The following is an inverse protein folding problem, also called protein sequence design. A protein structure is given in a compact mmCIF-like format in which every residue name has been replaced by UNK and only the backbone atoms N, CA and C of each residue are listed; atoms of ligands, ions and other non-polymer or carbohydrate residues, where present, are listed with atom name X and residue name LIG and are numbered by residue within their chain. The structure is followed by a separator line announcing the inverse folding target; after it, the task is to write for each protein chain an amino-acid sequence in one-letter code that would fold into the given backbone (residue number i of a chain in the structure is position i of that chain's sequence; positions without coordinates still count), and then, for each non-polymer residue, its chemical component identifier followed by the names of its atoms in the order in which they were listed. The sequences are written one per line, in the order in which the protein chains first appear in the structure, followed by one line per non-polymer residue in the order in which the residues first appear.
data_IF_235986912542
#
_entry.id   IF_235986912542
#
_cell.length_a   1.000
_cell.length_b   1.000
_cell.length_c   1.000
_cell.angle_alpha   90.00
_cell.angle_beta   90.00
_cell.angle_gamma   90.00
#
_symmetry.space_group_name_H-M   'P 1'
#
loop_
_entity.id
_entity.type
_entity.pdbx_description
1 polymer ?
#
# COMPACT_ATOMS: atom_id res chain seq x y z
N UNK A 1 -16.69 17.73 -2.86
CA UNK A 1 -15.39 17.79 -2.68
C UNK A 1 -15.14 16.62 -2.21
N UNK A 2 -14.36 15.71 -3.03
CA UNK A 2 -13.51 14.26 -2.69
C UNK A 2 -12.54 14.85 -1.48
N UNK A 3 -12.74 14.41 -0.24
CA UNK A 3 -11.59 14.52 0.64
C UNK A 3 -10.59 13.75 0.99
N UNK A 4 -9.31 14.19 0.73
CA UNK A 4 -8.00 13.53 1.08
C UNK A 4 -7.49 12.68 2.32
N UNK A 5 -7.03 12.01 2.44
CA UNK A 5 -6.52 11.32 3.66
C UNK A 5 -5.84 12.14 4.36
N UNK A 6 -6.02 11.81 5.38
CA UNK A 6 -5.52 13.00 6.69
C UNK A 6 -4.35 13.57 6.96
N UNK A 7 -4.54 14.76 6.49
CA UNK A 7 -2.95 15.47 6.77
C UNK A 7 -2.64 15.83 8.18
N UNK A 8 -3.20 15.02 9.27
CA UNK A 8 -2.46 14.84 10.58
C UNK A 8 -1.05 14.19 10.42
N UNK A 9 0.01 15.01 11.20
CA UNK A 9 1.72 14.42 11.07
C UNK A 9 1.58 13.48 11.74
N UNK A 10 0.86 12.74 12.67
CA UNK A 10 1.41 12.07 13.48
C UNK A 10 0.75 10.65 12.46
N UNK A 11 -0.77 10.97 11.52
CA UNK A 11 -0.82 9.99 11.14
C UNK A 11 0.44 9.89 9.57
N UNK A 12 0.63 11.15 9.20
CA UNK A 12 1.66 10.97 7.68
C UNK A 12 3.02 10.33 8.58
N UNK A 13 3.16 10.64 9.75
CA UNK A 13 4.34 9.96 10.54
C UNK A 13 4.22 7.89 10.57
N UNK A 14 3.15 7.95 10.83
CA UNK A 14 3.19 6.25 11.30
C UNK A 14 2.89 5.76 9.66
N UNK A 15 2.37 6.39 8.74
CA UNK A 15 2.62 5.68 7.06
C UNK A 15 4.01 5.28 6.66
N UNK A 16 4.47 6.62 7.29
CA UNK A 16 6.04 6.56 6.74
C UNK A 16 6.77 5.45 7.33
N UNK A 17 6.74 5.46 8.72
CA UNK A 17 7.53 4.45 9.31
C UNK A 17 6.73 2.80 8.95
N UNK A 18 5.22 2.76 9.02
CA UNK A 18 5.03 1.49 8.46
C UNK A 18 5.88 1.24 6.85
N UNK A 19 5.96 2.27 5.99
CA UNK A 19 6.55 1.89 4.56
C UNK A 19 7.97 1.29 4.78
N UNK A 20 8.76 2.08 5.93
CA UNK A 20 10.15 1.80 5.98
C UNK A 20 10.40 0.23 6.67
N UNK A 21 9.50 0.33 7.94
CA UNK A 21 9.46 -1.12 8.24
C UNK A 21 9.02 -2.44 6.86
N UNK A 22 8.66 -2.01 6.56
CA UNK A 22 8.42 -3.21 5.59
C UNK A 22 9.19 -3.34 4.40
N UNK A 23 10.17 -2.43 3.77
CA UNK A 23 11.59 -2.05 3.42
C UNK A 23 12.64 -3.13 3.89
N UNK A 24 12.26 -2.34 5.57
CA UNK A 24 13.35 -3.23 6.24
C UNK A 24 13.04 -4.70 6.59
N UNK A 25 12.16 -4.98 6.50
CA UNK A 25 11.58 -6.85 6.37
C UNK A 25 11.54 -7.29 4.79
N UNK A 26 11.19 -6.42 3.71
CA UNK A 26 11.85 -7.14 2.39
C UNK A 26 13.59 -7.18 2.08
N UNK A 27 14.40 -6.09 2.92
CA UNK A 27 15.59 -6.20 2.91
C UNK A 27 16.41 -7.58 4.40
N UNK A 28 15.27 -8.16 4.53
CA UNK A 28 16.16 -9.25 5.75
C UNK A 28 16.30 -8.61 7.17
N UNK A 29 16.13 -7.55 7.32
CA UNK A 29 16.33 -6.67 8.30
C UNK A 29 15.11 -6.25 9.42
N UNK A 30 14.27 -6.64 9.41
CA UNK A 30 12.77 -6.91 10.57
C UNK A 30 13.22 -6.96 11.56
N UNK A 31 14.16 -7.24 12.53
CA UNK A 31 14.98 -7.65 13.81
C UNK A 31 16.04 -6.86 14.08
N UNK A 32 16.30 -5.69 12.85
CA UNK A 32 17.16 -5.03 13.12
C UNK A 32 17.35 -3.71 14.57
N UNK A 33 18.38 -3.52 15.01
CA UNK A 33 18.09 -2.18 15.58
C UNK A 33 17.73 -1.19 15.11
N UNK A 34 18.08 -0.67 14.13
CA UNK A 34 17.16 0.13 13.03
C UNK A 34 15.82 -0.12 12.81
N UNK A 35 15.13 -1.27 12.84
CA UNK A 35 13.30 -1.69 12.98
C UNK A 35 13.20 -1.50 14.33
N UNK A 36 13.76 -1.89 15.20
CA UNK A 36 13.19 -1.76 16.49
C UNK A 36 13.37 0.05 17.30
N UNK A 37 14.22 0.66 16.28
CA UNK A 37 14.51 2.31 16.95
C UNK A 37 13.53 2.71 16.84
N UNK A 38 12.58 2.40 14.74
CA UNK A 38 11.66 2.60 14.14
C UNK A 38 10.26 2.91 15.10
N UNK A 39 10.04 1.39 15.72
CA UNK A 39 8.92 1.27 16.60
C UNK A 39 8.75 1.75 17.56
N UNK A 40 9.92 2.28 18.43
CA UNK A 40 9.61 2.88 19.57
C UNK A 40 9.15 4.22 19.32
N UNK A 41 10.18 4.64 18.09
CA UNK A 41 9.81 6.11 17.56
C UNK A 41 8.80 6.63 17.41
N UNK A 42 7.28 5.47 16.52
CA UNK A 42 6.17 5.49 16.54
C UNK A 42 5.16 5.30 17.69
N UNK A 43 5.04 4.56 18.66
CA UNK A 43 5.11 4.29 19.90
C UNK A 43 3.84 5.25 20.21
N UNK A 44 4.60 6.32 20.62
CA UNK A 44 3.55 7.48 20.85
C UNK A 44 2.68 8.22 20.00
N UNK A 45 2.80 8.01 19.26
CA UNK A 45 1.81 8.50 17.69
C UNK A 45 0.39 7.81 17.83
N UNK A 46 0.61 6.50 17.75
CA UNK A 46 -0.26 5.72 17.78
C UNK A 46 -1.70 6.12 18.41
N UNK A 47 -1.07 6.63 19.69
CA UNK A 47 -2.27 6.93 21.13
C UNK A 47 -2.78 8.29 20.87
N UNK A 48 -2.54 9.40 19.50
CA UNK A 48 -2.95 10.21 19.03
C UNK A 48 -4.06 10.43 17.94
N UNK A 49 -4.13 9.24 17.21
CA UNK A 49 -4.69 8.54 15.77
C UNK A 49 -5.99 8.72 16.52
N UNK A 50 -6.86 9.20 15.32
CA UNK A 50 -8.47 8.90 15.38
C UNK A 50 -9.18 7.40 15.57
N UNK A 51 -9.90 6.65 15.66
CA UNK A 51 -10.49 5.17 15.22
C UNK A 51 -9.61 4.58 13.57
N UNK A 52 -10.91 5.62 13.09
CA UNK A 52 -10.36 5.88 11.49
C UNK A 52 -8.57 5.98 10.90
N UNK A 53 -8.12 6.88 11.44
CA UNK A 53 -6.82 6.50 11.34
C UNK A 53 -6.31 5.26 11.78
N UNK A 54 -6.45 4.78 12.74
CA UNK A 54 -5.60 3.23 13.34
C UNK A 54 -6.24 2.25 12.67
N UNK A 55 -7.96 2.30 12.07
CA UNK A 55 -8.38 1.15 11.14
C UNK A 55 -7.31 1.31 10.00
N UNK A 56 -7.42 2.56 9.15
CA UNK A 56 -6.63 2.55 7.89
C UNK A 56 -5.35 2.09 8.03
N UNK A 57 -4.51 2.22 8.75
CA UNK A 57 -3.42 2.10 9.47
C UNK A 57 -3.14 0.43 9.29
N UNK A 58 -3.86 -0.06 10.15
CA UNK A 58 -3.91 -1.49 10.46
C UNK A 58 -4.36 -1.87 8.71
N UNK A 59 -5.26 -1.52 7.87
CA UNK A 59 -5.34 -2.24 6.88
C UNK A 59 -4.38 -2.03 5.93
N UNK A 60 -3.77 -0.90 5.92
CA UNK A 60 -2.43 -0.78 5.23
C UNK A 60 -1.46 -1.67 5.16
N UNK A 61 -1.43 -1.82 6.99
CA UNK A 61 -0.59 -3.14 7.16
C UNK A 61 -0.56 -4.59 6.57
N UNK A 62 -2.03 -4.75 6.85
CA UNK A 62 -3.02 -5.57 5.88
C UNK A 62 -1.91 -5.96 4.64
N UNK A 63 -2.18 -5.52 3.70
CA UNK A 63 -2.23 -4.83 2.19
C UNK A 63 -0.68 -5.11 2.15
N UNK A 64 0.42 -4.33 2.34
CA UNK A 64 1.67 -4.73 3.01
C UNK A 64 1.43 -6.31 2.72
N UNK A 65 1.60 -6.90 3.89
CA UNK A 65 2.14 -8.00 4.58
C UNK A 65 0.84 -9.20 2.95
N UNK A 66 0.53 -8.38 2.19
CA UNK A 66 -0.38 -9.62 1.48
C UNK A 66 0.83 -9.87 0.12
N UNK A 67 1.71 -8.31 -0.29
CA UNK A 67 2.18 -8.48 -1.34
C UNK A 67 3.35 -9.50 -1.42
N UNK A 68 3.55 -9.97 0.15
CA UNK A 68 4.81 -10.48 0.68
C UNK A 68 4.16 -12.66 0.59
N UNK A 69 3.19 -12.33 1.10
CA UNK A 69 2.56 -13.78 1.07
C UNK A 69 2.05 -14.23 -0.17
N UNK A 70 1.64 -13.81 -1.09
CA UNK A 70 1.20 -14.65 -2.61
C UNK A 70 2.22 -14.79 -3.22
N UNK A 71 2.76 -15.65 -2.96
CA UNK A 71 3.60 -16.58 -4.21
C UNK A 71 2.74 -16.65 -5.59
N UNK A 72 3.62 -16.75 -7.03
CA UNK A 72 3.11 -16.53 -8.09
C UNK A 72 1.70 -17.27 -8.55
N UNK A 73 3.03 -18.45 -7.94
CA UNK A 73 1.85 -19.87 -7.95
C UNK A 73 0.33 -19.85 -7.38
N UNK A 74 0.01 -19.18 -6.42
CA UNK A 74 -0.90 -19.02 -5.72
C UNK A 74 -1.99 -18.18 -6.18
N UNK A 75 -1.49 -17.07 -6.84
CA UNK A 75 -2.25 -15.74 -6.98
C UNK A 75 -3.32 -16.44 -8.19
N UNK A 76 -4.56 -15.92 -8.13
CA UNK A 76 -5.31 -15.68 -8.99
C UNK A 76 -5.38 -15.32 -10.30
N UNK A 77 -4.93 -16.21 -11.86
CA UNK A 77 -4.75 -15.99 -13.00
C UNK A 77 -6.37 -15.29 -13.68
N UNK A 78 -7.19 -15.54 -12.96
CA UNK A 78 -8.71 -14.88 -13.28
C UNK A 78 -9.64 -14.25 -12.05
N UNK A 79 -10.36 -13.64 -12.65
CA UNK A 79 -11.40 -13.12 -11.90
C UNK A 79 -12.47 -13.89 -11.71
N UNK A 80 -12.53 -14.47 -10.23
CA UNK A 80 -13.70 -15.05 -9.82
C UNK A 80 -14.79 -14.31 -10.15
N UNK A 81 -16.11 -15.43 -10.45
CA UNK A 81 -17.76 -14.42 -10.08
C UNK A 81 -18.06 -14.18 -8.76
N UNK A 82 -17.49 -14.34 -8.07
CA UNK A 82 -17.27 -13.13 -6.92
C UNK A 82 -16.82 -11.93 -6.95
N UNK A 83 -15.48 -11.55 -7.44
CA UNK A 83 -14.70 -10.82 -7.62
C UNK A 83 -15.34 -9.72 -8.83
N UNK A 84 -16.21 -10.70 -9.41
CA UNK A 84 -16.85 -9.86 -10.52
C UNK A 84 -17.89 -8.77 -10.45
N UNK A 85 -18.16 -9.23 -9.05
CA UNK A 85 -19.68 -8.17 -8.29
C UNK A 85 -18.70 -7.21 -7.47
N UNK A 86 -17.70 -7.73 -6.73
CA UNK A 86 -17.34 -6.88 -5.65
C UNK A 86 -16.24 -5.80 -6.49
N UNK A 87 -15.91 -5.87 -7.29
CA UNK A 87 -15.09 -4.79 -7.91
C UNK A 87 -15.90 -3.49 -8.84
N UNK A 88 -16.63 -3.60 -9.36
CA UNK A 88 -17.58 -2.47 -9.82
C UNK A 88 -18.14 -2.17 -8.24
N UNK A 89 -18.52 -2.60 -7.48
CA UNK A 89 -18.45 -1.97 -5.94
C UNK A 89 -17.37 -0.89 -5.35
N UNK A 90 -16.13 -1.81 -5.53
CA UNK A 90 -15.05 -0.91 -5.03
C UNK A 90 -14.61 0.34 -5.88
N UNK A 91 -14.86 -0.09 -7.26
CA UNK A 91 -14.97 1.30 -7.78
C UNK A 91 -15.75 2.33 -7.91
N UNK A 92 -16.86 1.88 -7.59
CA UNK A 92 -18.06 2.77 -7.41
C UNK A 92 -17.92 3.77 -5.90
N UNK A 93 -17.41 3.06 -5.05
CA UNK A 93 -16.97 3.72 -3.76
C UNK A 93 -15.87 4.35 -3.90
N UNK A 94 -14.68 4.44 -4.63
CA UNK A 94 -13.67 5.23 -5.48
C UNK A 94 -14.39 6.48 -5.96
N UNK A 95 -15.10 6.35 -6.93
CA UNK A 95 -15.38 7.44 -7.60
C UNK A 95 -16.30 8.44 -6.93
N UNK A 96 -17.09 8.02 -5.43
CA UNK A 96 -17.69 8.89 -4.41
C UNK A 96 -16.49 9.36 -3.66
N UNK A 97 -14.97 8.70 -3.04
CA UNK A 97 -14.16 9.19 -2.77
C UNK A 97 -14.52 8.84 -1.49
N UNK A 98 -15.08 7.52 -1.05
CA UNK A 98 -15.06 6.37 0.31
C UNK A 98 -13.76 5.82 0.41
N UNK A 99 -12.72 6.44 0.03
CA UNK A 99 -11.75 5.61 -0.21
C UNK A 99 -11.23 4.08 1.03
N UNK A 100 -11.51 4.05 2.03
CA UNK A 100 -11.51 3.10 2.99
C UNK A 100 -12.41 1.92 2.93
N UNK A 101 -13.61 2.36 2.12
CA UNK A 101 -14.26 1.31 1.87
C UNK A 101 -14.32 0.87 0.76
N UNK A 102 -13.64 1.34 0.00
CA UNK A 102 -12.87 1.02 -1.31
C UNK A 102 -12.03 0.04 -1.51
N UNK A 103 -11.38 0.22 -0.79
CA UNK A 103 -9.86 -0.68 -0.03
C UNK A 103 -10.24 -1.94 0.89
N UNK A 104 -11.41 -1.61 1.42
CA UNK A 104 -12.07 -3.16 2.37
C UNK A 104 -12.67 -3.96 1.48
N UNK A 105 -13.08 -3.02 0.42
CA UNK A 105 -13.66 -4.20 -1.21
C UNK A 105 -13.18 -4.87 -1.54
N UNK A 106 -11.58 -4.20 -1.72
CA UNK A 106 -10.46 -4.99 -2.47
C UNK A 106 -9.61 -6.17 -1.73
N UNK A 107 -9.69 -5.90 -0.38
CA UNK A 107 -9.48 -6.97 0.33
C UNK A 107 -10.37 -7.93 0.58
N UNK A 108 -11.31 -7.96 0.63
CA UNK A 108 -12.48 -9.23 0.19
C UNK A 108 -12.20 -9.69 -1.62
N UNK A 109 -11.12 -9.10 -2.23
CA UNK A 109 -10.53 -9.62 -3.37
C UNK A 109 -9.64 -10.52 -3.70
N UNK A 110 -8.63 -10.18 -2.45
CA UNK A 110 -7.30 -10.59 -2.94
C UNK A 110 -7.20 -12.01 -3.14
N UNK A 111 -7.97 -12.83 -3.37
CA UNK A 111 -7.65 -14.16 -3.31
C UNK A 111 -8.18 -14.72 -4.87
N UNK A 112 -9.65 -13.90 -5.19
CA UNK A 112 -10.63 -13.82 -5.86
C UNK A 112 -10.43 -13.11 -7.30
N UNK A 113 -9.37 -12.11 -7.58
CA UNK A 113 -8.44 -11.30 -8.75
C UNK A 113 -7.30 -12.06 -8.93
N UNK A 114 -6.62 -11.27 -10.13
CA UNK A 114 -5.25 -11.05 -10.45
C UNK A 114 -4.92 -10.27 -9.47
N UNK A 115 -3.36 -10.43 -8.65
CA UNK A 115 -2.84 -9.54 -7.62
C UNK A 115 -2.14 -8.10 -8.02
N UNK A 116 -1.81 -8.86 -9.67
CA UNK A 116 -1.49 -7.38 -10.17
C UNK A 116 -2.23 -6.20 -10.52
N UNK A 117 -3.68 -6.84 -11.10
CA UNK A 117 -4.77 -6.05 -10.68
C UNK A 117 -5.19 -5.43 -9.08
N UNK A 118 -4.93 -5.99 -8.25
CA UNK A 118 -5.20 -5.57 -7.39
C UNK A 118 -4.69 -4.43 -6.39
N UNK A 119 -3.17 -4.94 -6.82
CA UNK A 119 -2.40 -4.28 -6.91
C UNK A 119 -2.47 -2.81 -7.11
N UNK A 120 -2.66 -2.48 -8.38
CA UNK A 120 -3.21 -1.61 -9.17
C UNK A 120 -4.15 -0.68 -8.35
N UNK A 121 -4.92 -1.49 -8.32
CA UNK A 121 -6.76 -0.83 -7.67
C UNK A 121 -6.01 -0.11 -6.56
N UNK A 122 -5.69 -0.83 -5.49
CA UNK A 122 -4.85 -0.78 -3.87
C UNK A 122 -4.56 1.26 -4.51
N UNK A 123 -3.14 1.03 -5.05
CA UNK A 123 -2.05 2.04 -5.68
C UNK A 123 -3.33 3.47 -6.21
N UNK A 124 -3.97 2.95 -6.62
CA UNK A 124 -4.95 4.31 -7.44
C UNK A 124 -5.83 4.64 -6.48
N UNK A 125 -5.98 4.02 -5.95
CA UNK A 125 -6.77 4.43 -4.37
C UNK A 125 -6.28 5.71 -3.51
N UNK A 126 -5.10 4.71 -2.77
CA UNK A 126 -3.96 5.46 -2.89
C UNK A 126 -3.41 7.14 -3.30
N UNK A 127 -3.11 6.95 -4.45
CA UNK A 127 -2.96 8.10 -5.51
C UNK A 127 -3.81 8.63 -5.31
N UNK A 128 -5.07 8.79 -5.33
CA UNK A 128 -6.16 9.80 -5.36
C UNK A 128 -6.91 10.34 -4.32
N UNK A 129 -6.15 9.52 -2.97
CA UNK A 129 -6.70 9.98 -1.76
C UNK A 129 -5.37 10.89 -0.98
N UNK A 130 -4.39 11.44 -1.83
CA UNK A 130 -3.04 12.00 -1.67
C UNK A 130 -2.17 11.42 -1.20
N UNK A 131 -1.58 10.04 -1.35
CA UNK A 131 -0.65 9.60 -0.66
C UNK A 131 0.14 8.66 -1.61
N UNK A 132 1.12 9.45 -2.19
CA UNK A 132 1.51 9.17 -3.36
C UNK A 132 3.07 7.94 -3.00
N UNK A 133 3.54 8.22 -1.76
CA UNK A 133 4.54 7.40 -1.23
C UNK A 133 3.75 6.10 -1.17
N UNK A 134 2.36 5.49 -0.64
CA UNK A 134 2.01 4.24 -0.43
C UNK A 134 1.44 3.97 -1.88
N UNK A 135 1.19 4.70 -2.75
CA UNK A 135 0.86 4.24 -4.01
C UNK A 135 1.66 3.74 -4.72
N UNK A 136 2.92 4.28 -4.47
CA UNK A 136 3.75 3.85 -5.54
C UNK A 136 4.46 2.52 -5.19
N UNK A 137 4.29 1.70 -4.02
CA UNK A 137 4.42 0.58 -3.57
C UNK A 137 3.93 -0.13 -4.59
N UNK A 138 2.56 -0.04 -3.84
CA UNK A 138 1.52 -1.18 -4.61
C UNK A 138 1.58 -0.78 -6.26
N UNK A 139 1.64 0.54 -6.75
CA UNK A 139 2.12 0.20 -8.50
C UNK A 139 3.47 -0.51 -8.78
N UNK A 140 4.41 0.14 -8.20
CA UNK A 140 5.70 -0.88 -8.60
C UNK A 140 5.69 -2.58 -8.31
N UNK A 141 4.51 -2.88 -7.45
CA UNK A 141 4.41 -4.30 -7.21
C UNK A 141 3.73 -4.85 -8.71
N UNK A 142 1.95 -3.86 -8.86
CA UNK A 142 1.69 -4.72 -10.13
C UNK A 142 2.49 -4.58 -11.78
N UNK A 143 3.64 -3.61 -11.35
CA UNK A 143 4.31 -3.76 -12.72
C UNK A 143 5.14 -4.69 -12.62
N UNK A 144 5.89 -4.28 -11.50
CA UNK A 144 6.70 -6.23 -11.22
C UNK A 144 6.30 -7.17 -11.87
N UNK A 145 5.00 -7.39 -11.26
CA UNK A 145 3.96 -8.60 -11.76
C UNK A 145 3.25 -8.82 -13.04
N UNK A 146 3.36 -7.49 -13.95
CA UNK A 146 2.99 -7.56 -15.01
C UNK A 146 3.61 -6.44 -16.17
N UNK A 147 4.93 -6.64 -16.36
CA UNK A 147 5.79 -5.78 -16.82
C UNK A 147 5.22 -5.19 -18.38
N UNK A 148 4.67 -5.94 -19.00
CA UNK A 148 4.38 -5.44 -20.38
C UNK A 148 2.74 -4.60 -20.27
N UNK A 149 2.17 -4.58 -19.50
CA UNK A 149 1.19 -3.91 -18.84
C UNK A 149 1.49 -2.36 -19.04
N UNK A 150 0.92 -1.71 -20.24
CA UNK A 150 1.30 0.27 -20.46
C UNK A 150 0.60 0.72 -19.62
N UNK A 151 -0.76 0.35 -18.65
CA UNK A 151 -1.57 0.91 -17.77
C UNK A 151 -0.51 1.38 -16.26
N UNK A 152 -0.37 0.39 -16.58
CA UNK A 152 0.54 0.22 -14.87
C UNK A 152 1.98 0.82 -15.26
N UNK A 153 2.44 0.90 -16.45
CA UNK A 153 4.09 1.84 -16.87
C UNK A 153 3.55 3.10 -16.61
N UNK A 154 2.22 3.52 -17.50
CA UNK A 154 1.93 5.12 -17.20
C UNK A 154 1.72 5.70 -15.85
N UNK A 155 1.46 5.02 -15.10
CA UNK A 155 1.22 5.73 -13.64
C UNK A 155 2.61 5.31 -12.60
N UNK A 156 3.32 4.72 -12.79
CA UNK A 156 4.66 4.72 -12.48
C UNK A 156 5.11 5.57 -12.81
N UNK A 157 5.43 6.47 -14.20
CA UNK A 157 5.96 7.13 -14.32
C UNK A 157 5.15 8.70 -13.74
N UNK A 158 4.35 8.56 -13.78
CA UNK A 158 3.35 9.68 -12.79
C UNK A 158 4.12 9.96 -11.05
N UNK A 159 3.94 8.91 -10.28
CA UNK A 159 4.48 8.43 -8.98
C UNK A 159 5.92 9.29 -8.76
N UNK A 160 5.48 10.35 -7.92
CA UNK A 160 7.39 11.00 -7.35
C UNK A 160 7.74 9.80 -6.54
N UNK A 161 8.92 9.15 -7.70
CA UNK A 161 9.82 8.06 -7.29
C UNK A 161 10.59 8.51 -5.90
N UNK A 162 10.82 7.66 -4.92
CA UNK A 162 11.57 8.43 -3.58
C UNK A 162 12.91 7.67 -4.10
N UNK A 163 13.95 8.79 -3.90
CA UNK A 163 15.16 8.71 -4.38
C UNK A 163 15.78 7.58 -3.54
N UNK A 164 16.38 6.47 -3.54
CA UNK A 164 16.89 5.67 -3.24
C UNK A 164 18.10 6.14 -1.61
N UNK A 165 17.88 6.75 -0.49
CA UNK A 165 19.15 7.30 0.09
C UNK A 165 19.99 6.09 0.02
N UNK A 166 21.14 6.52 -0.86
CA UNK A 166 22.68 5.79 -0.90
C UNK A 166 23.31 5.16 0.27
N UNK A 167 22.76 4.13 0.77
CA UNK A 167 23.72 3.33 1.56
C UNK A 167 24.99 4.08 1.92
N UNK A 168 25.30 4.69 3.13
CA UNK A 168 26.40 5.47 3.67
C UNK A 168 27.55 4.34 3.84
N UNK A 169 27.76 4.60 2.89
CA UNK A 169 29.90 3.98 3.02
C UNK A 169 30.42 4.92 4.08
N UNK A 170 30.17 4.16 5.28
CA UNK A 170 31.17 4.37 5.86
C UNK A 170 31.50 3.39 7.13
N UNK A 171 32.67 2.74 6.47
CA UNK A 171 33.28 1.48 7.07
C UNK A 171 34.99 2.22 7.24
N UNK A 172 35.09 2.22 8.84
CA UNK A 172 36.00 3.14 9.17
C UNK A 172 37.37 3.03 8.65
#
# INVERSE_FOLDING_TARGET
MRQPFSENANYRSEIRAILRLHRLWLAGKGESAEADALRDATDGHWELLSEFERKRIRGLSEDLNSLESQLPDQAATEISAQACRKLPESYAARQLGEWDRALEILRMCENAAPLALISYLRGSIWLEAGDPEVASVFIEHATRLEPDSSSYRALVLSTPTTPEQPIGANIT
#
